data_IF_415373926171
#
_entry.id   IF_415373926171
#
_cell.length_a   1.000
_cell.length_b   1.000
_cell.length_c   1.000
_cell.angle_alpha   90.00
_cell.angle_beta   90.00
_cell.angle_gamma   90.00
#
_symmetry.space_group_name_H-M   'P 1'
#
loop_
_entity.id
_entity.type
_entity.pdbx_description
1 polymer ?
#
# COMPACT_ATOMS: atom_id res chain seq x y z
N UNK A 1 11.31 -3.43 9.01
CA UNK A 1 10.69 -3.41 7.39
C UNK A 1 9.78 -4.13 6.85
N UNK A 2 9.01 -3.42 5.70
CA UNK A 2 8.01 -4.20 5.09
C UNK A 2 8.01 -5.25 4.07
N UNK A 3 7.06 -6.24 3.96
CA UNK A 3 7.21 -7.03 3.28
C UNK A 3 5.90 -7.37 2.52
N UNK A 4 6.11 -6.94 1.24
CA UNK A 4 4.62 -7.28 0.23
C UNK A 4 4.15 -8.18 -0.03
N UNK A 5 3.17 -8.74 0.61
CA UNK A 5 2.50 -10.38 -0.12
C UNK A 5 1.31 -10.11 -1.41
N UNK A 6 0.39 -8.93 -1.47
CA UNK A 6 -0.51 -8.53 -2.18
C UNK A 6 -0.26 -7.50 -2.37
N UNK A 7 -0.51 -6.49 -3.95
CA UNK A 7 -1.42 -5.29 -4.35
C UNK A 7 -2.09 -5.31 -5.40
N UNK A 8 -2.79 -4.86 -5.14
CA UNK A 8 -4.29 -4.61 -5.89
C UNK A 8 -4.62 -3.47 -6.68
N UNK A 9 -4.53 -3.08 -7.16
CA UNK A 9 -4.86 -1.69 -8.08
C UNK A 9 -5.87 -1.66 -9.01
N UNK A 10 -6.64 -1.02 -8.93
CA UNK A 10 -7.78 -0.88 -9.68
C UNK A 10 -7.55 1.41 -10.00
N UNK A 11 -8.30 1.33 -11.15
CA UNK A 11 -8.54 2.63 -11.88
C UNK A 11 -10.17 3.51 -10.98
N UNK A 12 -9.62 4.94 -10.31
CA UNK A 12 -10.70 5.32 -9.51
C UNK A 12 -10.92 6.93 -10.28
N UNK A 13 -12.02 7.23 -9.50
CA UNK A 13 -12.32 8.99 -9.93
C UNK A 13 -11.19 9.58 -9.94
N UNK A 14 -11.59 10.53 -10.93
CA UNK A 14 -10.77 11.66 -11.20
C UNK A 14 -9.41 11.64 -11.40
N UNK A 15 -9.30 10.30 -12.36
CA UNK A 15 -7.98 9.70 -13.19
C UNK A 15 -7.13 9.10 -11.97
N UNK A 16 -7.56 9.01 -10.93
CA UNK A 16 -6.82 8.60 -9.73
C UNK A 16 -6.67 7.22 -9.83
N UNK A 17 -6.15 6.13 -8.49
CA UNK A 17 -5.61 4.66 -8.59
C UNK A 17 -6.40 4.56 -6.95
N UNK A 18 -7.15 3.79 -6.92
CA UNK A 18 -7.04 3.08 -5.46
C UNK A 18 -6.38 1.74 -5.41
N UNK A 19 -5.69 1.51 -4.38
CA UNK A 19 -4.67 0.70 -4.01
C UNK A 19 -4.60 -0.34 -2.56
N UNK A 20 -4.98 -1.34 -2.74
CA UNK A 20 -5.02 -2.09 -1.56
C UNK A 20 -3.75 -2.80 -1.61
N UNK A 21 -3.05 -2.97 -0.50
CA UNK A 21 -1.52 -3.46 -0.03
C UNK A 21 -1.90 -4.72 1.01
N UNK A 22 -1.68 -5.66 1.25
CA UNK A 22 -1.70 -6.97 2.23
C UNK A 22 0.15 -7.34 2.57
N UNK A 23 0.16 -7.18 3.43
CA UNK A 23 1.77 -7.54 3.96
C UNK A 23 2.22 -7.75 5.02
N UNK A 24 3.14 -8.09 5.40
CA UNK A 24 4.07 -8.17 6.99
C UNK A 24 5.01 -7.05 7.39
N UNK A 25 4.71 -6.78 8.50
CA UNK A 25 5.48 -5.51 9.06
C UNK A 25 6.56 -6.40 10.18
N UNK A 26 7.74 -6.29 10.16
CA UNK A 26 9.08 -6.73 10.84
C UNK A 26 9.22 -5.13 11.83
N UNK A 27 8.63 -5.14 13.01
CA UNK A 27 9.27 -4.13 14.05
C UNK A 27 10.14 -4.67 14.46
N UNK A 28 11.50 -3.33 15.04
CA UNK A 28 12.27 -3.90 15.44
C UNK A 28 13.15 -4.68 15.23
N UNK A 29 13.52 -5.71 16.33
CA UNK A 29 14.10 -6.98 16.28
C UNK A 29 13.48 -8.19 16.69
N UNK A 30 11.63 -7.91 16.65
CA UNK A 30 10.60 -8.96 17.02
C UNK A 30 11.00 -9.98 15.22
N UNK A 31 10.95 -11.16 16.30
CA UNK A 31 10.97 -12.31 15.43
C UNK A 31 9.39 -12.68 14.66
N UNK A 32 8.28 -12.01 14.98
CA UNK A 32 7.48 -12.33 14.57
C UNK A 32 6.44 -11.12 13.99
N UNK A 33 6.77 -11.60 12.53
CA UNK A 33 6.17 -10.26 11.47
C UNK A 33 4.59 -10.32 11.71
N UNK A 34 4.21 -9.00 11.90
CA UNK A 34 2.91 -8.73 12.27
C UNK A 34 2.30 -8.33 11.32
N UNK A 35 0.85 -8.76 10.58
CA UNK A 35 0.23 -8.56 9.30
C UNK A 35 -0.32 -7.31 9.01
N UNK A 36 -0.49 -6.60 7.73
CA UNK A 36 -1.05 -5.61 7.64
C UNK A 36 -1.58 -5.62 6.56
N UNK A 37 -2.93 -4.42 6.41
CA UNK A 37 -3.87 -4.37 4.87
C UNK A 37 -4.19 -2.91 5.23
N UNK A 38 -3.53 -2.23 4.06
CA UNK A 38 -3.27 -0.63 3.64
C UNK A 38 -3.90 -0.64 2.69
N UNK A 39 -5.13 0.88 2.55
CA UNK A 39 -5.55 0.89 1.22
C UNK A 39 -5.40 2.75 1.12
N UNK A 40 -4.92 3.39 0.11
CA UNK A 40 -4.47 3.90 -0.58
C UNK A 40 -5.45 4.55 -2.05
N UNK A 41 -5.61 6.05 -1.59
CA UNK A 41 -6.37 6.66 -2.77
C UNK A 41 -5.31 7.96 -3.37
N UNK A 42 -4.63 7.21 -4.48
CA UNK A 42 -3.74 7.83 -5.17
C UNK A 42 -4.39 9.17 -5.90
N UNK A 43 -4.19 10.39 -5.97
CA UNK A 43 -4.32 11.14 -6.73
C UNK A 43 -3.62 11.79 -7.83
N UNK A 44 -3.58 12.02 -9.08
CA UNK A 44 -2.83 12.39 -9.70
C UNK A 44 -1.97 13.95 -9.44
N UNK A 45 -0.46 14.12 -8.93
CA UNK A 45 -0.05 15.46 -9.22
C UNK A 45 1.46 15.33 -10.02
N UNK A 46 1.22 16.47 -11.44
CA UNK A 46 2.08 16.08 -12.01
C UNK A 46 2.52 14.94 -12.83
N UNK A 47 3.98 13.99 -12.41
CA UNK A 47 3.73 13.36 -12.65
C UNK A 47 4.38 11.73 -11.29
N UNK A 48 3.35 12.62 -10.92
CA UNK A 48 3.59 12.17 -9.09
C UNK A 48 2.29 11.76 -8.73
N UNK A 49 1.60 11.22 -7.22
CA UNK A 49 0.51 11.66 -6.53
C UNK A 49 0.75 11.79 -5.11
N UNK A 50 -0.28 12.27 -4.80
CA UNK A 50 -0.64 12.48 -3.64
C UNK A 50 -1.92 11.73 -2.64
#
# INVERSE_FOLDING_TARGET
AHRIASIDAQPSISNGIFVVVTGELLVDEEQNPQRFTQAFQLIPEANTYW
#
